data_IF_372648653449
#
_entry.id   IF_372648653449
#
_cell.length_a   1.000
_cell.length_b   1.000
_cell.length_c   1.000
_cell.angle_alpha   90.00
_cell.angle_beta   90.00
_cell.angle_gamma   90.00
#
_symmetry.space_group_name_H-M   'P 1'
#
loop_
_entity.id
_entity.type
_entity.pdbx_description
1 polymer ?
#
# COMPACT_ATOMS: atom_id res chain seq x y z
N UNK A 1 -23.42 14.17 6.32
CA UNK A 1 -22.34 13.98 4.97
C UNK A 1 -20.84 13.27 5.72
N UNK A 2 -20.27 12.42 5.42
CA UNK A 2 -19.62 12.13 5.71
C UNK A 2 -18.05 12.37 4.66
N UNK A 3 -17.25 13.59 4.95
CA UNK A 3 -16.57 13.98 3.81
C UNK A 3 -14.87 13.43 3.81
N UNK A 4 -14.80 13.01 2.88
CA UNK A 4 -13.41 12.37 2.83
C UNK A 4 -11.93 13.30 3.45
N UNK A 5 -11.15 12.67 4.09
CA UNK A 5 -10.07 13.38 4.86
C UNK A 5 -8.47 12.86 3.73
N UNK A 6 -8.38 13.56 3.24
CA UNK A 6 -6.99 13.31 2.05
C UNK A 6 -5.88 13.42 3.63
N UNK A 7 -5.20 12.54 3.29
CA UNK A 7 -3.95 12.21 4.03
C UNK A 7 -2.68 12.10 3.10
N UNK A 8 -1.45 12.20 3.46
CA UNK A 8 -0.37 11.84 2.59
C UNK A 8 0.59 10.56 3.37
N UNK A 9 0.60 9.62 2.77
CA UNK A 9 1.32 8.56 3.33
C UNK A 9 2.65 8.19 2.85
N UNK A 10 4.01 7.70 3.46
CA UNK A 10 4.99 7.49 2.96
C UNK A 10 5.45 6.08 3.86
N UNK A 11 5.69 4.82 2.51
CA UNK A 11 5.79 3.82 3.02
C UNK A 11 7.37 3.75 3.14
N UNK A 12 7.98 2.71 4.04
CA UNK A 12 9.56 2.69 3.84
C UNK A 12 9.29 1.04 3.25
N UNK A 13 10.40 0.59 3.02
CA UNK A 13 10.97 -0.79 2.60
C UNK A 13 11.91 -1.06 2.20
N UNK A 14 11.78 -2.69 1.71
CA UNK A 14 13.47 -2.82 0.72
C UNK A 14 13.01 -3.60 -0.21
N UNK A 15 13.77 -3.57 -1.55
CA UNK A 15 13.47 -4.41 -2.52
C UNK A 15 14.05 -5.68 -2.39
N UNK A 16 13.85 -6.88 -2.98
CA UNK A 16 14.42 -8.16 -2.60
C UNK A 16 15.47 -8.25 -3.73
N UNK A 17 17.36 -8.29 -3.57
CA UNK A 17 17.90 -7.43 -4.04
C UNK A 17 17.97 -8.98 -5.75
N UNK A 18 16.98 -10.02 -6.10
CA UNK A 18 16.57 -10.50 -6.90
C UNK A 18 15.31 -10.21 -8.23
N UNK A 19 14.60 -9.22 -7.24
CA UNK A 19 13.66 -8.75 -8.13
C UNK A 19 12.28 -9.50 -7.45
N UNK A 20 12.07 -10.19 -6.59
CA UNK A 20 11.30 -11.57 -6.43
C UNK A 20 9.87 -10.85 -5.72
N UNK A 21 10.44 -9.66 -5.13
CA UNK A 21 9.31 -8.80 -4.32
C UNK A 21 10.49 -7.42 -3.97
N UNK A 22 8.67 -6.96 -2.76
CA UNK A 22 9.45 -5.74 -1.62
C UNK A 22 8.79 -6.10 -0.59
N UNK A 23 9.69 -5.76 0.72
CA UNK A 23 9.31 -5.66 1.84
C UNK A 23 8.91 -4.51 2.21
N UNK A 24 7.76 -3.59 2.81
CA UNK A 24 7.44 -2.78 3.60
C UNK A 24 7.20 -3.51 5.10
N UNK A 25 8.48 -2.09 5.32
CA UNK A 25 8.70 -2.40 7.36
C UNK A 25 8.51 -0.97 7.44
N UNK A 26 7.40 -0.14 6.99
CA UNK A 26 7.02 1.00 7.76
C UNK A 26 6.50 1.76 7.28
N UNK A 27 5.51 2.79 7.81
CA UNK A 27 5.14 3.47 6.97
C UNK A 27 4.43 4.81 8.18
N UNK A 28 4.02 5.88 7.39
CA UNK A 28 4.07 6.81 8.26
C UNK A 28 3.22 7.63 7.62
N UNK A 29 1.96 8.18 8.51
CA UNK A 29 0.71 8.71 7.90
C UNK A 29 0.94 10.45 8.28
N UNK A 30 0.51 10.98 7.20
CA UNK A 30 0.69 12.75 7.67
C UNK A 30 0.29 12.99 7.05
N UNK A 31 -0.35 14.76 7.35
CA UNK A 31 -1.40 15.84 6.52
C UNK A 31 -1.72 16.90 7.40
N UNK A 32 -2.30 17.63 7.04
CA UNK A 32 -2.51 19.06 7.96
C UNK A 32 -4.37 18.51 8.90
N UNK A 33 -4.71 18.21 8.29
CA UNK A 33 -6.11 17.49 9.23
C UNK A 33 -5.25 16.80 10.34
N UNK A 34 -5.79 16.86 11.94
CA UNK A 34 -5.64 15.79 12.70
C UNK A 34 -5.82 14.33 12.46
N UNK A 35 -7.23 14.29 12.05
CA UNK A 35 -7.05 12.64 11.61
C UNK A 35 -6.25 11.79 10.56
N UNK A 36 -5.17 12.97 10.13
CA UNK A 36 -4.23 11.81 9.36
C UNK A 36 -3.08 11.80 10.35
N UNK A 37 -3.28 11.56 11.82
CA UNK A 37 -2.34 11.45 12.68
C UNK A 37 -2.43 10.09 13.68
N UNK A 38 -4.34 9.63 13.57
CA UNK A 38 -4.57 8.52 13.85
C UNK A 38 -4.18 7.47 13.14
N UNK A 39 -3.96 6.88 12.12
CA UNK A 39 -3.76 5.58 11.21
C UNK A 39 -2.47 4.92 12.07
N UNK A 40 -2.42 4.08 12.52
CA UNK A 40 -1.38 2.70 12.45
C UNK A 40 -1.19 1.93 11.83
N UNK A 41 -0.29 1.69 11.50
CA UNK A 41 0.08 0.52 10.23
C UNK A 41 1.06 -0.75 11.70
N UNK A 42 0.59 -1.78 11.47
CA UNK A 42 0.42 -3.08 12.87
C UNK A 42 1.40 -4.14 11.35
N UNK A 43 1.58 -5.34 12.17
CA UNK A 43 1.62 -6.58 11.66
C UNK A 43 3.06 -6.74 10.23
N UNK A 44 3.91 -5.28 10.12
CA UNK A 44 4.87 -5.19 9.87
C UNK A 44 6.02 -5.92 9.75
N UNK A 45 6.70 -6.60 8.90
CA UNK A 45 6.60 -6.39 7.22
C UNK A 45 5.65 -7.22 6.71
N UNK A 46 5.48 -6.09 5.75
CA UNK A 46 3.72 -6.59 4.68
C UNK A 46 4.64 -6.86 2.90
N UNK A 47 4.65 -7.74 2.81
CA UNK A 47 5.26 -8.35 1.26
C UNK A 47 4.49 -7.88 0.13
N UNK A 48 5.17 -7.39 -0.84
CA UNK A 48 4.64 -6.62 -1.76
C UNK A 48 4.76 -7.99 -2.83
N UNK A 49 4.42 -8.36 -3.48
CA UNK A 49 4.84 -9.44 -4.98
C UNK A 49 4.19 -9.19 -5.87
N UNK A 50 4.40 -8.82 -7.15
CA UNK A 50 4.32 -9.34 -8.46
C UNK A 50 3.44 -10.72 -8.95
N UNK A 51 2.32 -10.13 -9.24
CA UNK A 51 1.61 -11.88 -9.80
C UNK A 51 1.33 -11.91 -11.40
N UNK A 52 1.35 -10.99 -12.00
CA UNK A 52 1.45 -10.85 -13.66
C UNK A 52 1.86 -9.69 -13.88
N UNK A 53 1.46 -9.12 -15.47
CA UNK A 53 1.92 -8.20 -16.30
C UNK A 53 2.00 -7.75 -17.58
N UNK A 54 2.35 -7.22 -17.99
CA UNK A 54 2.77 -6.88 -19.22
C UNK A 54 3.75 -5.53 -19.50
N UNK A 55 4.57 -5.02 -20.37
CA UNK A 55 5.87 -4.39 -20.71
C UNK A 55 5.85 -2.80 -20.05
N UNK A 56 4.64 -2.59 -19.36
CA UNK A 56 4.32 -1.00 -18.52
C UNK A 56 3.45 -1.49 -17.34
N UNK A 57 2.18 -2.44 -17.67
CA UNK A 57 1.02 -2.38 -16.36
C UNK A 57 1.42 -3.71 -16.07
N UNK A 58 1.26 -3.87 -14.30
CA UNK A 58 2.19 -5.13 -13.32
C UNK A 58 0.58 -5.29 -12.58
N UNK A 59 0.13 -5.81 -12.33
CA UNK A 59 -0.82 -6.63 -11.07
C UNK A 59 0.32 -7.24 -10.26
N UNK A 60 -0.15 -7.00 -9.13
CA UNK A 60 0.41 -7.11 -8.01
C UNK A 60 -0.50 -7.75 -6.55
N UNK A 61 0.20 -8.11 -5.38
CA UNK A 61 -0.65 -8.05 -3.94
C UNK A 61 0.60 -7.37 -2.73
N UNK A 62 -0.25 -7.17 -1.85
CA UNK A 62 0.56 -6.46 -0.73
C UNK A 62 -0.16 -7.81 0.17
N UNK A 63 0.59 -8.60 1.07
CA UNK A 63 0.60 -9.80 2.13
C UNK A 63 0.42 -9.15 2.92
N UNK A 64 -0.44 -9.44 4.48
CA UNK A 64 0.09 -9.09 6.08
C UNK A 64 -0.39 -7.99 6.20
N UNK A 65 -1.37 -6.69 5.34
CA UNK A 65 -1.95 -5.98 5.38
C UNK A 65 -3.01 -5.70 6.74
N UNK A 66 -2.30 -4.86 8.15
CA UNK A 66 -3.32 -4.86 8.66
C UNK A 66 -2.59 -3.08 9.40
N UNK A 67 -3.90 -2.77 10.19
CA UNK A 67 -3.73 -1.38 10.16
C UNK A 67 -5.41 -1.16 11.58
N UNK A 68 -5.08 -0.26 12.09
CA UNK A 68 -6.17 0.78 13.05
C UNK A 68 -6.16 2.05 12.55
N UNK A 69 -7.91 2.67 12.55
CA UNK A 69 -7.87 3.69 12.64
C UNK A 69 -8.97 3.95 13.95
N UNK A 70 -8.30 4.53 14.69
CA UNK A 70 -9.37 4.42 16.13
C UNK A 70 -8.92 2.97 16.76
N UNK A 71 -9.69 2.06 15.91
CA UNK A 71 -9.72 0.33 16.50
C UNK A 71 -8.76 -0.24 15.35
N UNK A 72 -8.77 -1.75 15.87
CA UNK A 72 -8.31 -2.59 14.38
C UNK A 72 -9.26 -2.47 13.58
N UNK A 73 -8.36 -2.46 12.28
CA UNK A 73 -9.54 -2.43 10.73
C UNK A 73 -9.57 -4.21 10.83
N UNK A 74 -8.85 -4.99 11.24
CA UNK A 74 -9.18 -6.68 11.13
C UNK A 74 -8.13 -7.07 11.91
N UNK A 75 -9.10 -8.05 12.75
CA UNK A 75 -8.50 -8.97 13.24
C UNK A 75 -7.27 -9.84 13.72
N UNK A 76 -7.34 -10.15 11.69
CA UNK A 76 -6.15 -11.19 11.18
C UNK A 76 -5.45 -10.22 10.14
N UNK A 77 -4.47 -10.44 9.27
CA UNK A 77 -3.80 -9.83 8.52
C UNK A 77 -4.53 -10.10 7.28
N UNK A 78 -4.80 -9.04 6.07
CA UNK A 78 -5.66 -9.22 4.78
C UNK A 78 -4.55 -9.32 3.89
N UNK A 79 -4.33 -9.44 2.80
CA UNK A 79 -3.96 -9.34 1.26
C UNK A 79 -4.99 -8.84 0.49
N UNK A 80 -4.21 -7.82 0.02
CA UNK A 80 -5.14 -6.91 -0.92
C UNK A 80 -4.05 -6.64 -2.59
N UNK A 81 -4.74 -6.52 -3.36
CA UNK A 81 -4.52 -5.57 -4.78
C UNK A 81 -4.06 -5.05 -5.18
N UNK A 82 -2.44 -4.60 -5.80
CA UNK A 82 -2.53 -3.54 -6.41
C UNK A 82 -1.65 -3.62 -7.77
N UNK A 83 -2.09 -2.70 -8.68
CA UNK A 83 -0.91 -2.10 -9.88
C UNK A 83 0.16 -1.37 -9.61
N UNK A 84 0.97 -2.19 -10.01
CA UNK A 84 2.38 -1.18 -10.55
C UNK A 84 2.39 -0.05 -12.46
N UNK A 85 2.69 0.58 -12.91
CA UNK A 85 3.13 1.27 -13.95
C UNK A 85 4.54 1.73 -14.18
N UNK A 86 5.22 0.92 -14.51
CA UNK A 86 6.64 1.72 -14.98
C UNK A 86 6.76 2.58 -15.36
N UNK A 87 5.90 3.01 -16.35
CA UNK A 87 6.01 4.53 -17.14
C UNK A 87 5.85 5.65 -15.92
N UNK A 88 4.77 5.70 -15.08
CA UNK A 88 4.84 6.38 -14.19
C UNK A 88 5.49 6.20 -12.99
N UNK A 89 6.01 5.27 -12.94
CA UNK A 89 6.73 4.84 -11.50
C UNK A 89 5.60 4.36 -10.25
N UNK A 90 4.46 4.53 -10.67
CA UNK A 90 3.42 4.48 -9.75
C UNK A 90 2.56 3.34 -9.44
N UNK A 91 2.69 3.11 -7.74
CA UNK A 91 1.97 2.05 -7.25
C UNK A 91 0.49 2.50 -6.84
N UNK A 92 -0.44 1.46 -7.22
CA UNK A 92 -1.85 1.76 -6.85
C UNK A 92 -3.05 1.09 -6.58
N UNK A 93 -3.93 1.23 -5.59
CA UNK A 93 -4.96 -0.08 -5.43
C UNK A 93 -6.04 0.59 -6.60
N UNK A 94 -6.16 -0.72 -7.41
CA UNK A 94 -6.67 -0.50 -8.73
C UNK A 94 -8.53 -0.06 -8.33
N UNK A 95 -9.06 -1.10 -7.44
CA UNK A 95 -10.49 -0.76 -6.89
C UNK A 95 -10.33 -0.66 -5.86
N UNK A 96 -11.69 0.21 -4.60
CA UNK A 96 -11.95 -0.13 -3.24
C UNK A 96 -11.86 -1.43 -3.24
N UNK A 97 -10.78 -1.44 -1.74
CA UNK A 97 -11.03 -3.16 -1.08
C UNK A 97 -10.70 -3.06 0.55
N UNK A 98 -11.90 -4.21 0.93
CA UNK A 98 -11.83 -4.07 2.21
C UNK A 98 -10.69 -4.74 2.91
N UNK A 99 -10.53 -4.38 4.60
CA UNK A 99 -9.38 -4.38 5.25
C UNK A 99 -10.57 -4.53 6.33
N UNK A 100 -11.02 -6.01 6.55
CA UNK A 100 -12.12 -6.20 7.78
C UNK A 100 -13.46 -5.01 7.92
N UNK A 101 -13.38 -4.31 8.85
CA UNK A 101 -14.63 -3.35 8.87
C UNK A 101 -13.54 -1.80 8.24
N UNK A 102 -12.60 -1.83 7.93
CA UNK A 102 -12.12 -0.41 6.86
C UNK A 102 -12.02 -1.09 5.54
N UNK A 103 -12.23 0.13 4.78
CA UNK A 103 -12.15 0.08 3.29
C UNK A 103 -10.98 1.49 2.93
N UNK A 104 -10.11 0.73 1.95
CA UNK A 104 -9.25 1.43 0.89
C UNK A 104 -10.01 2.07 -0.24
N UNK A 105 -10.30 2.78 -0.36
CA UNK A 105 -10.66 3.70 -1.47
C UNK A 105 -10.09 4.31 -2.53
N UNK A 106 -8.88 5.17 -1.95
CA UNK A 106 -7.88 4.87 -3.07
C UNK A 106 -6.48 4.91 -2.09
N UNK A 107 -5.60 4.66 -3.18
CA UNK A 107 -4.20 4.71 -2.51
C UNK A 107 -3.23 4.62 -3.27
N UNK A 108 -2.17 5.94 -4.22
CA UNK A 108 -1.42 6.23 -4.61
C UNK A 108 0.23 6.52 -3.47
N UNK A 109 0.89 5.72 -4.35
CA UNK A 109 2.21 6.17 -3.92
C UNK A 109 3.67 6.06 -5.03
N UNK A 110 4.35 6.88 -5.03
CA UNK A 110 5.39 7.02 -6.20
C UNK A 110 6.87 7.04 -5.17
N UNK A 111 6.90 5.30 -5.87
CA UNK A 111 8.57 5.03 -5.17
C UNK A 111 9.63 5.91 -5.17
N UNK A 112 10.50 6.36 -4.03
CA UNK A 112 12.02 6.79 -4.44
C UNK A 112 12.75 6.24 -3.76
N UNK A 113 13.89 5.72 -4.01
CA UNK A 113 14.31 5.84 -5.16
C UNK A 113 13.11 4.55 -6.33
N UNK A 114 13.17 5.64 -7.50
CA UNK A 114 12.25 4.86 -8.46
C UNK A 114 12.82 3.60 -8.89
N UNK A 115 12.05 2.60 -8.88
CA UNK A 115 12.31 0.51 -9.12
C UNK A 115 11.53 0.35 -10.32
N UNK A 116 11.73 -0.44 -11.31
CA UNK A 116 11.26 -1.09 -12.46
C UNK A 116 11.02 -2.03 -12.26
N UNK A 117 10.14 -2.73 -12.57
CA UNK A 117 9.58 -4.53 -12.57
C UNK A 117 9.48 -4.90 -14.16
N UNK A 118 10.41 -6.05 -14.43
CA UNK A 118 10.54 -6.34 -15.28
C UNK A 118 10.26 -8.06 -15.64
N UNK A 119 9.59 -8.49 -16.54
CA UNK A 119 9.09 -9.98 -16.23
C UNK A 119 10.34 -11.08 -16.43
#
# INVERSE_FOLDING_TARGET
MNLPVTCNIVFTGTVAANGSGASITGATVSGSNSLCAVPVLQGLPWALTVTGGGPTDFAGTVSGVKFKILSDCSASPVTIQVGFNNSTNTLKVPSSQTVGSCKITALTAVPTPAFTVTP
#
